data_IF_139596379562
#
_entry.id   IF_139596379562
#
_cell.length_a   1.000
_cell.length_b   1.000
_cell.length_c   1.000
_cell.angle_alpha   90.00
_cell.angle_beta   90.00
_cell.angle_gamma   90.00
#
_symmetry.space_group_name_H-M   'P 1'
#
loop_
_entity.id
_entity.type
_entity.pdbx_description
1 polymer ?
#
# COMPACT_ATOMS: atom_id res chain seq x y z
N UNK A 1 2.99 -16.16 -1.45
CA UNK A 1 2.99 -14.38 -1.33
C UNK A 1 2.49 -14.46 -0.49
N UNK A 2 2.51 -12.88 0.13
CA UNK A 2 2.05 -12.33 1.34
C UNK A 2 2.10 -11.11 1.45
N UNK A 3 1.30 -10.62 2.35
CA UNK A 3 1.20 -8.88 2.66
C UNK A 3 1.71 -8.62 3.98
N UNK A 4 2.57 -7.77 4.38
CA UNK A 4 3.63 -7.39 5.86
C UNK A 4 2.82 -5.95 6.54
N UNK A 5 2.86 -5.15 7.33
CA UNK A 5 2.62 -4.13 7.80
C UNK A 5 3.36 -3.40 7.61
N UNK A 6 4.68 -3.68 7.84
CA UNK A 6 6.01 -2.78 8.07
C UNK A 6 7.26 -3.90 7.48
N UNK A 7 8.23 -3.35 6.82
CA UNK A 7 9.78 -3.58 6.92
C UNK A 7 9.27 -4.72 5.58
N UNK A 8 8.59 -4.89 4.46
CA UNK A 8 8.65 -5.23 3.30
C UNK A 8 9.96 -5.77 2.51
N UNK A 9 10.86 -4.36 2.14
CA UNK A 9 11.65 -4.02 1.50
C UNK A 9 12.79 -4.58 2.34
N UNK A 10 12.98 -6.04 2.57
CA UNK A 10 14.26 -6.51 2.95
C UNK A 10 14.22 -7.87 2.37
N UNK A 11 15.84 -8.71 2.50
CA UNK A 11 16.10 -9.86 2.67
C UNK A 11 15.20 -11.45 2.79
N UNK A 12 14.89 -10.72 3.98
CA UNK A 12 14.61 -12.05 4.66
C UNK A 12 13.48 -11.09 5.31
N UNK A 13 11.86 -12.11 5.85
CA UNK A 13 10.42 -11.71 6.12
C UNK A 13 10.18 -12.57 7.13
N UNK A 14 9.44 -11.95 8.15
CA UNK A 14 8.58 -12.73 8.97
C UNK A 14 7.07 -11.92 8.88
N UNK A 15 6.81 -13.47 8.01
CA UNK A 15 4.74 -13.01 8.41
C UNK A 15 4.10 -13.50 8.94
N UNK A 16 2.93 -12.95 9.49
CA UNK A 16 1.54 -13.26 10.21
C UNK A 16 1.38 -14.62 9.10
N UNK A 17 0.86 -15.63 9.55
CA UNK A 17 -0.02 -16.69 8.26
C UNK A 17 -0.76 -16.56 8.03
N UNK A 18 -1.72 -15.84 8.92
CA UNK A 18 -3.28 -15.38 8.37
C UNK A 18 -2.89 -14.32 7.00
N UNK A 19 -1.61 -13.59 7.27
CA UNK A 19 -1.59 -13.14 5.97
C UNK A 19 -0.72 -13.54 4.35
N UNK A 20 -0.30 -14.97 4.79
CA UNK A 20 -0.39 -15.63 3.46
C UNK A 20 -0.76 -16.55 2.60
N UNK A 21 -0.59 -16.79 1.63
CA UNK A 21 -1.17 -17.60 0.35
C UNK A 21 -0.42 -17.91 0.08
N UNK A 22 -0.12 -19.29 -0.77
CA UNK A 22 0.29 -20.46 -1.68
C UNK A 22 -0.14 -19.80 -2.87
N UNK A 23 1.14 -19.76 -3.59
CA UNK A 23 1.41 -19.63 -4.70
C UNK A 23 0.89 -20.44 -6.31
N UNK A 24 -0.30 -20.05 -6.80
CA UNK A 24 -0.72 -20.82 -7.95
C UNK A 24 0.58 -21.28 -8.82
N UNK A 25 0.68 -22.69 -9.53
CA UNK A 25 2.20 -23.10 -10.33
C UNK A 25 2.08 -22.41 -11.17
N UNK A 26 1.04 -21.96 -11.92
CA UNK A 26 0.76 -20.64 -12.93
C UNK A 26 1.75 -20.01 -13.25
N UNK A 27 1.65 -19.01 -11.66
CA UNK A 27 2.17 -17.92 -11.87
C UNK A 27 3.63 -17.79 -11.27
N UNK A 28 4.58 -16.91 -11.86
CA UNK A 28 5.99 -16.35 -11.63
C UNK A 28 6.04 -15.72 -10.44
N UNK A 29 7.00 -15.56 -9.23
CA UNK A 29 6.81 -15.10 -8.49
C UNK A 29 6.78 -13.57 -8.76
N UNK A 30 7.24 -12.78 -9.82
CA UNK A 30 7.30 -11.39 -10.12
C UNK A 30 5.17 -11.54 -10.31
N UNK A 31 5.15 -12.32 -10.62
CA UNK A 31 3.07 -11.78 -10.90
C UNK A 31 2.37 -12.10 -9.84
N UNK A 32 3.05 -13.23 -9.10
CA UNK A 32 2.18 -13.54 -7.27
C UNK A 32 2.65 -12.23 -6.89
N UNK A 33 3.85 -11.41 -6.82
CA UNK A 33 3.75 -10.36 -5.76
C UNK A 33 2.58 -9.21 -6.12
N UNK A 34 2.33 -8.89 -6.96
CA UNK A 34 1.44 -8.06 -7.22
C UNK A 34 0.30 -7.88 -6.73
N UNK A 35 0.13 -9.37 -6.14
CA UNK A 35 -1.85 -9.36 -6.03
C UNK A 35 -1.68 -9.26 -4.25
N UNK A 36 -0.74 -9.54 -3.40
CA UNK A 36 -1.68 -9.41 -1.86
C UNK A 36 -2.33 -8.31 -1.81
N UNK A 37 -1.32 -7.13 -1.52
CA UNK A 37 -1.91 -5.73 -1.22
C UNK A 37 -2.76 -5.55 -1.88
N UNK A 38 -3.17 -5.60 -2.81
CA UNK A 38 -4.15 -4.85 -4.17
C UNK A 38 -5.24 -5.39 -3.77
N UNK A 39 -5.05 -7.21 -4.00
CA UNK A 39 -6.45 -7.76 -3.98
C UNK A 39 -7.04 -7.59 -2.71
N UNK A 40 -6.28 -8.00 -1.10
CA UNK A 40 -6.87 -7.52 0.22
C UNK A 40 -7.28 -5.95 0.25
N UNK A 41 -6.86 -5.20 -0.46
CA UNK A 41 -7.68 -3.60 -0.10
C UNK A 41 -8.94 -3.92 -0.55
N UNK A 42 -8.70 -4.24 -2.07
CA UNK A 42 -9.86 -4.55 -3.04
C UNK A 42 -11.19 -5.53 -2.35
N UNK A 43 -11.07 -6.68 -1.53
CA UNK A 43 -12.23 -7.64 -0.71
C UNK A 43 -12.50 -6.67 0.70
N UNK A 44 -11.35 -6.40 1.05
CA UNK A 44 -11.79 -5.53 2.44
C UNK A 44 -12.55 -4.23 2.74
N UNK A 45 -12.21 -3.65 1.73
CA UNK A 45 -13.16 -2.71 1.19
C UNK A 45 -14.07 -2.97 0.43
N UNK A 46 -14.38 -3.48 -0.58
CA UNK A 46 -16.15 -3.86 -1.39
C UNK A 46 -16.64 -4.72 -0.70
N UNK A 47 -15.95 -6.23 0.06
CA UNK A 47 -16.98 -7.17 0.33
C UNK A 47 -17.21 -7.41 1.78
N UNK A 48 -16.10 -6.73 2.69
CA UNK A 48 -16.35 -7.05 4.05
C UNK A 48 -16.90 -5.58 4.68
N UNK A 49 -16.01 -4.39 4.12
CA UNK A 49 -16.82 -3.10 5.14
C UNK A 49 -18.02 -2.87 4.02
N UNK A 50 -17.62 -2.88 3.05
CA UNK A 50 -18.43 -1.98 2.09
C UNK A 50 -19.79 -3.14 1.16
N UNK A 51 -19.67 -4.33 1.69
CA UNK A 51 -21.34 -5.66 2.05
C UNK A 51 -21.36 -5.59 0.43
N UNK A 52 -20.97 -5.47 -0.80
CA UNK A 52 -21.23 -5.42 -2.08
C UNK A 52 -22.35 -6.56 -2.87
N UNK A 53 -22.92 -6.15 -3.28
CA UNK A 53 -24.23 -7.51 -3.26
C UNK A 53 -24.01 -7.24 -4.96
N UNK A 54 -24.53 -8.61 -5.30
CA UNK A 54 -24.64 -8.81 -6.72
C UNK A 54 -25.79 -8.09 -7.47
N UNK A 55 -25.56 -6.91 -8.67
CA UNK A 55 -25.46 -6.28 -9.67
C UNK A 55 -25.91 -5.06 -9.36
N UNK A 56 -25.09 -4.94 -8.04
CA UNK A 56 -24.93 -3.27 -7.41
C UNK A 56 -23.70 -2.33 -8.30
N UNK A 57 -23.87 -0.67 -8.20
CA UNK A 57 -23.80 -0.03 -9.57
C UNK A 57 -21.76 0.35 -8.05
N UNK A 58 -20.85 0.59 -8.97
CA UNK A 58 -19.75 0.94 -7.95
C UNK A 58 -19.08 2.28 -9.03
N UNK A 59 -18.60 3.06 -8.10
CA UNK A 59 -17.36 3.73 -8.79
C UNK A 59 -16.24 3.20 -8.19
N UNK A 60 -15.28 3.70 -9.21
CA UNK A 60 -13.97 3.05 -8.79
C UNK A 60 -12.75 4.26 -9.50
N UNK A 61 -12.19 4.96 -8.16
CA UNK A 61 -11.54 6.55 -8.70
C UNK A 61 -10.15 5.11 -8.94
N UNK A 62 -8.78 5.91 -9.56
CA UNK A 62 -7.65 5.63 -10.12
C UNK A 62 -7.76 4.15 -10.30
N UNK A 63 -8.81 3.96 -11.65
CA UNK A 63 -8.88 2.37 -11.99
C UNK A 63 -7.45 1.75 -12.37
N UNK A 64 -6.94 2.47 -13.20
CA UNK A 64 -5.46 1.74 -13.60
C UNK A 64 -4.23 1.68 -12.91
N UNK A 65 -4.67 1.95 -11.18
CA UNK A 65 -3.65 1.66 -10.02
C UNK A 65 -3.62 0.15 -9.50
N UNK A 66 -2.77 -0.08 -8.98
CA UNK A 66 -3.04 -1.13 -8.65
C UNK A 66 -4.17 -2.08 -7.84
N UNK A 67 -4.67 -1.14 -6.78
CA UNK A 67 -6.32 -1.42 -5.72
C UNK A 67 -7.39 -1.38 -7.07
N UNK A 68 -7.04 -0.06 -7.72
CA UNK A 68 -8.44 -0.33 -8.87
C UNK A 68 -8.64 -1.55 -9.76
N UNK A 69 -7.95 -1.96 -10.16
CA UNK A 69 -7.65 -2.89 -11.15
C UNK A 69 -8.13 -4.07 -10.52
N UNK A 70 -7.47 -4.00 -9.26
CA UNK A 70 -8.53 -5.31 -8.50
C UNK A 70 -9.54 -5.00 -8.45
N UNK A 71 -10.25 -3.69 -7.78
CA UNK A 71 -11.56 -3.15 -7.43
C UNK A 71 -12.22 -3.61 -8.56
N UNK A 72 -12.11 -3.56 -9.56
CA UNK A 72 -12.59 -3.93 -11.00
C UNK A 72 -12.69 -5.27 -11.25
N UNK A 73 -11.61 -5.75 -10.94
CA UNK A 73 -12.41 -7.48 -10.94
C UNK A 73 -13.08 -8.15 -10.20
N UNK A 74 -12.74 -7.66 -9.05
CA UNK A 74 -14.15 -8.51 -8.04
C UNK A 74 -15.26 -7.38 -8.22
N UNK A 75 -15.53 -6.32 -8.61
CA UNK A 75 -16.83 -6.01 -8.74
C UNK A 75 -17.67 -6.76 -9.95
N UNK A 76 -16.76 -6.56 -10.77
CA UNK A 76 -16.91 -7.47 -12.44
C UNK A 76 -17.51 -8.87 -12.07
N UNK A 77 -16.96 -9.56 -11.11
CA UNK A 77 -16.92 -10.82 -10.68
C UNK A 77 -18.46 -11.10 -10.32
N UNK A 78 -18.89 -9.89 -9.18
CA UNK A 78 -20.22 -9.62 -8.39
C UNK A 78 -21.12 -9.04 -9.50
N UNK A 79 -21.21 -9.33 -10.66
CA UNK A 79 -21.96 -9.05 -11.86
C UNK A 79 -22.45 -7.34 -11.65
N UNK A 80 -21.43 -6.44 -10.82
CA UNK A 80 -21.53 -5.20 -10.80
C UNK A 80 -21.50 -3.98 -12.22
N UNK A 81 -22.65 -3.18 -12.08
CA UNK A 81 -22.35 -2.11 -13.10
C UNK A 81 -20.68 -1.06 -12.28
N UNK A 82 -19.99 -1.31 -13.49
CA UNK A 82 -18.66 -0.45 -12.99
C UNK A 82 -18.65 0.80 -13.45
N UNK A 83 -18.30 2.05 -12.64
CA UNK A 83 -17.44 3.13 -13.05
C UNK A 83 -16.40 3.16 -12.89
N UNK A 84 -15.28 3.65 -13.79
CA UNK A 84 -14.08 3.86 -13.20
C UNK A 84 -13.58 5.26 -13.79
N UNK A 85 -12.25 6.36 -12.76
CA UNK A 85 -11.44 7.41 -13.57
C UNK A 85 -10.63 7.24 -13.76
N UNK A 86 -9.91 7.32 -14.77
CA UNK A 86 -8.64 7.60 -15.63
C UNK A 86 -7.67 9.08 -15.80
N UNK A 87 -6.36 8.64 -15.58
CA UNK A 87 -6.20 9.73 -16.30
C UNK A 87 -5.26 10.39 -16.93
N UNK A 88 -5.35 9.02 -18.11
CA UNK A 88 -4.87 8.92 -19.73
C UNK A 88 -5.88 8.47 -20.47
N UNK A 89 -5.79 8.77 -21.69
CA UNK A 89 -6.60 7.79 -22.60
C UNK A 89 -5.70 6.15 -23.02
N UNK A 90 -4.56 6.22 -22.76
CA UNK A 90 -3.76 5.20 -22.61
C UNK A 90 -4.20 3.69 -21.58
N UNK A 91 -4.29 4.76 -20.31
CA UNK A 91 -4.79 4.10 -19.03
C UNK A 91 -6.27 3.50 -19.34
N UNK A 92 -7.13 4.34 -20.30
CA UNK A 92 -8.03 4.22 -20.31
C UNK A 92 -8.43 2.54 -21.16
N UNK A 93 -7.91 2.77 -22.43
CA UNK A 93 -7.24 1.53 -23.39
C UNK A 93 -6.61 0.48 -22.53
N UNK A 94 -5.51 0.24 -22.03
CA UNK A 94 -5.60 -0.63 -21.03
C UNK A 94 -6.76 -1.25 -20.34
N UNK A 95 -7.67 -0.41 -19.61
CA UNK A 95 -8.61 -1.29 -18.98
C UNK A 95 -9.54 -1.73 -19.58
N UNK A 96 -10.18 -1.11 -21.03
CA UNK A 96 -10.61 -1.60 -21.90
C UNK A 96 -10.32 -2.86 -22.22
N UNK A 97 -8.77 -3.01 -22.73
CA UNK A 97 -8.17 -4.32 -23.25
C UNK A 97 -8.32 -5.69 -21.75
N UNK A 98 -7.70 -5.01 -20.73
CA UNK A 98 -8.68 -5.96 -19.68
C UNK A 98 -9.43 -6.22 -19.49
N UNK A 99 -10.65 -5.65 -19.45
CA UNK A 99 -12.06 -5.77 -19.11
C UNK A 99 -12.62 -5.25 -20.16
N UNK A 100 -12.75 -6.55 -21.35
CA UNK A 100 -13.79 -6.33 -22.31
C UNK A 100 -15.06 -5.54 -22.26
N UNK A 101 -15.75 -5.97 -20.61
CA UNK A 101 -17.03 -5.89 -20.34
C UNK A 101 -17.39 -4.26 -19.96
N UNK A 102 -16.29 -3.49 -19.90
CA UNK A 102 -16.50 -2.06 -19.73
C UNK A 102 -16.28 -1.13 -20.86
N UNK A 103 -17.53 -0.37 -21.41
CA UNK A 103 -17.15 0.50 -22.41
C UNK A 103 -16.68 1.83 -22.51
N UNK A 104 -16.92 2.63 -23.19
CA UNK A 104 -16.51 4.33 -23.12
C UNK A 104 -17.16 5.25 -22.30
N UNK A 105 -18.77 4.62 -21.88
CA UNK A 105 -19.53 4.65 -20.71
C UNK A 105 -19.24 4.84 -19.65
N UNK A 106 -18.27 3.99 -19.10
CA UNK A 106 -18.12 3.44 -17.91
C UNK A 106 -16.73 4.32 -16.88
N UNK A 107 -15.69 4.83 -18.17
CA UNK A 107 -14.57 5.55 -18.28
C UNK A 107 -15.08 7.34 -17.46
N UNK A 108 -14.61 7.96 -16.65
CA UNK A 108 -14.01 9.30 -16.80
C UNK A 108 -12.82 9.88 -16.45
N UNK A 109 -12.87 11.19 -16.47
CA UNK A 109 -11.36 11.78 -15.91
C UNK A 109 -11.07 11.50 -14.51
N UNK A 110 -10.12 11.45 -14.21
CA UNK A 110 -9.54 11.12 -12.70
C UNK A 110 -9.62 12.93 -12.28
N UNK A 111 -8.99 13.80 -13.46
CA UNK A 111 -8.40 14.82 -12.81
C UNK A 111 -9.65 15.95 -12.86
N UNK A 112 -10.96 15.94 -13.08
CA UNK A 112 -11.80 16.50 -13.58
C UNK A 112 -13.01 16.22 -12.72
N UNK A 113 -13.41 16.48 -11.54
CA UNK A 113 -14.77 16.26 -10.93
C UNK A 113 -15.66 16.67 -11.65
N UNK A 114 -16.07 17.65 -12.34
CA UNK A 114 -17.34 17.49 -13.09
C UNK A 114 -17.85 16.35 -13.95
N UNK A 115 -16.53 15.76 -14.62
CA UNK A 115 -16.91 14.73 -15.31
C UNK A 115 -17.05 13.41 -15.02
N UNK A 116 -16.43 13.00 -13.72
CA UNK A 116 -16.77 12.25 -13.42
C UNK A 116 -18.33 12.35 -13.00
N UNK A 117 -18.35 13.13 -12.17
CA UNK A 117 -20.09 13.62 -12.05
C UNK A 117 -20.95 12.93 -13.03
N UNK A 118 -21.02 14.29 -13.87
CA UNK A 118 -21.28 14.29 -15.49
C UNK A 118 -21.86 12.38 -15.50
N UNK A 119 -20.80 11.27 -16.13
CA UNK A 119 -20.44 10.31 -16.06
C UNK A 119 -21.17 9.20 -15.25
N UNK A 120 -21.09 9.16 -14.26
CA UNK A 120 -22.12 8.69 -13.29
C UNK A 120 -23.55 8.99 -13.06
N UNK A 121 -23.89 9.54 -12.73
CA UNK A 121 -24.97 10.83 -13.55
C UNK A 121 -25.85 10.18 -14.80
N UNK A 122 -25.17 10.53 -15.73
CA UNK A 122 -25.80 10.16 -17.36
C UNK A 122 -25.85 8.07 -16.84
N UNK A 123 -25.19 7.68 -16.95
CA UNK A 123 -24.79 5.86 -16.71
C UNK A 123 -25.93 5.39 -15.89
N UNK A 124 -26.38 6.51 -14.84
CA UNK A 124 -27.17 5.85 -13.83
C UNK A 124 -29.05 6.82 -13.75
N UNK A 125 -28.80 7.37 -14.91
CA UNK A 125 -30.01 8.31 -14.66
C UNK A 125 -30.48 9.12 -13.66
N UNK A 126 -29.86 9.27 -13.03
CA UNK A 126 -29.64 10.30 -11.98
C UNK A 126 -29.52 9.78 -10.69
N UNK A 127 -29.95 8.63 -10.34
CA UNK A 127 -29.85 7.90 -9.45
C UNK A 127 -28.19 8.01 -8.30
N UNK A 128 -27.17 7.51 -9.18
CA UNK A 128 -26.07 7.75 -8.63
C UNK A 128 -25.64 6.20 -8.22
N UNK A 129 -24.69 6.09 -7.59
CA UNK A 129 -24.21 4.83 -7.11
C UNK A 129 -23.97 4.00 -5.62
N UNK A 130 -24.06 2.64 -5.93
CA UNK A 130 -24.47 1.98 -4.35
C UNK A 130 -23.33 1.98 -3.52
N UNK A 131 -21.87 1.80 -4.20
CA UNK A 131 -20.89 2.01 -3.15
C UNK A 131 -20.04 3.00 -4.16
N UNK A 132 -19.04 3.93 -3.79
CA UNK A 132 -18.12 4.45 -3.96
C UNK A 132 -16.24 4.05 -3.43
N UNK A 133 -15.42 3.56 -3.99
CA UNK A 133 -13.86 3.24 -3.87
C UNK A 133 -13.42 4.83 -4.00
N UNK A 134 -13.13 5.35 -3.00
CA UNK A 134 -12.24 6.63 -2.94
C UNK A 134 -11.14 6.35 -2.51
N UNK A 135 -9.94 7.27 -2.80
CA UNK A 135 -8.55 7.20 -3.57
C UNK A 135 -8.20 8.94 -3.67
N UNK A 136 -9.10 10.02 -4.00
CA UNK A 136 -9.14 11.23 -4.50
C UNK A 136 -9.31 11.83 -3.35
N UNK A 137 -8.58 13.05 -2.97
CA UNK A 137 -8.44 14.17 -2.33
C UNK A 137 -9.22 15.41 -2.44
N UNK A 138 -9.89 16.35 -1.56
CA UNK A 138 -10.20 17.60 -1.56
C UNK A 138 -11.24 17.68 -2.28
N UNK A 139 -11.80 18.73 -3.19
CA UNK A 139 -12.80 18.77 -4.27
C UNK A 139 -13.58 17.43 -5.05
N UNK A 140 -12.50 16.80 -4.89
CA UNK A 140 -12.73 15.31 -5.81
C UNK A 140 -13.45 14.42 -5.13
N UNK A 141 -12.83 14.58 -3.17
CA UNK A 141 -13.75 13.41 -2.37
C UNK A 141 -15.04 13.79 -2.48
N UNK A 142 -15.30 14.94 -1.71
CA UNK A 142 -16.36 15.99 -2.23
C UNK A 142 -17.65 15.44 -3.46
N UNK A 143 -17.06 15.58 -4.34
CA UNK A 143 -17.67 15.29 -5.60
C UNK A 143 -17.85 13.70 -5.49
N UNK A 144 -16.87 13.07 -5.36
CA UNK A 144 -17.20 11.55 -4.98
C UNK A 144 -18.35 11.24 -4.21
N UNK A 145 -18.67 11.78 -2.87
CA UNK A 145 -19.77 11.56 -1.98
C UNK A 145 -21.06 11.95 -3.01
N UNK A 146 -21.23 13.22 -3.89
CA UNK A 146 -22.37 13.77 -4.60
C UNK A 146 -22.93 12.09 -5.47
N UNK A 147 -21.69 11.65 -5.99
CA UNK A 147 -22.38 10.43 -6.94
C UNK A 147 -23.06 9.23 -6.47
N UNK A 148 -23.23 9.18 -4.79
CA UNK A 148 -23.58 8.66 -3.82
C UNK A 148 -25.06 8.56 -4.32
N UNK A 149 -26.04 7.12 -4.27
CA UNK A 149 -27.22 6.87 -4.14
C UNK A 149 -27.95 6.97 -2.76
N UNK A 150 -29.25 7.06 -2.45
CA UNK A 150 -29.58 6.58 -1.21
C UNK A 150 -29.37 5.14 -0.82
N UNK A 151 -29.01 5.33 0.12
CA UNK A 151 -28.22 3.92 0.69
C UNK A 151 -27.03 3.57 0.41
N UNK A 152 -26.25 4.63 -0.29
CA UNK A 152 -25.00 3.84 -0.72
C UNK A 152 -24.03 3.74 0.52
N UNK A 153 -22.82 3.33 -0.08
CA UNK A 153 -21.89 3.28 0.93
C UNK A 153 -20.51 4.08 -0.16
N UNK A 154 -19.81 4.98 1.37
CA UNK A 154 -18.91 5.28 0.94
C UNK A 154 -17.20 4.31 1.47
N UNK A 155 -16.91 4.06 0.63
CA UNK A 155 -15.32 3.51 1.41
C UNK A 155 -13.68 3.86 0.29
N UNK A 156 -13.80 4.84 1.38
CA UNK A 156 -12.43 5.77 1.94
C UNK A 156 -10.93 5.36 2.16
N UNK A 157 -10.43 4.89 1.09
CA UNK A 157 -8.89 3.81 1.17
C UNK A 157 -8.16 5.13 1.21
N UNK A 158 -8.36 6.80 0.68
CA UNK A 158 -7.64 7.80 0.73
C UNK A 158 -7.46 8.32 2.54
N UNK A 159 -5.85 8.79 2.28
CA UNK A 159 -5.41 9.49 3.97
C UNK A 159 -5.53 10.59 3.88
N UNK A 160 -5.55 11.87 3.37
CA UNK A 160 -4.58 12.84 3.01
C UNK A 160 -5.96 13.51 3.68
N UNK A 161 -7.51 13.71 3.41
CA UNK A 161 -8.63 14.30 4.14
C UNK A 161 -8.81 14.19 5.50
N UNK A 162 -8.62 12.52 5.87
CA UNK A 162 -8.47 11.86 7.07
C UNK A 162 -7.28 12.55 7.83
N UNK A 163 -6.52 12.54 7.42
CA UNK A 163 -5.26 12.95 8.33
C UNK A 163 -5.26 14.66 8.41
N UNK A 164 -5.49 15.57 7.80
CA UNK A 164 -5.97 17.19 7.51
C UNK A 164 -7.54 16.80 9.00
N UNK A 165 -8.03 16.15 8.63
CA UNK A 165 -9.63 16.36 9.40
C UNK A 165 -10.18 17.23 8.81
N UNK A 166 -10.68 17.00 7.41
CA UNK A 166 -11.56 17.63 6.92
C UNK A 166 -12.58 17.94 7.00
N UNK A 167 -13.60 18.82 6.76
CA UNK A 167 -14.92 18.69 6.78
C UNK A 167 -15.77 18.36 5.77
N UNK A 168 -16.37 17.44 6.60
CA UNK A 168 -17.65 16.35 5.81
C UNK A 168 -18.95 17.16 6.24
N UNK A 169 -19.59 17.29 5.59
CA UNK A 169 -21.10 18.25 5.32
C UNK A 169 -22.24 16.88 5.55
N UNK A 170 -22.97 17.27 7.29
CA UNK A 170 -23.57 16.53 7.29
C UNK A 170 -25.12 16.05 6.38
N UNK A 171 -25.40 16.85 5.74
CA UNK A 171 -26.74 16.78 4.77
C UNK A 171 -26.43 15.66 4.25
N UNK A 172 -25.24 15.19 3.60
CA UNK A 172 -25.20 13.69 2.73
C UNK A 172 -26.18 12.73 3.03
N UNK A 173 -25.91 12.17 4.78
CA UNK A 173 -26.65 11.40 5.55
C UNK A 173 -27.98 11.58 5.60
N UNK A 174 -28.51 12.33 5.61
CA UNK A 174 -30.15 12.20 4.77
C UNK A 174 -30.57 10.99 3.60
N UNK A 175 -29.38 11.03 2.72
CA UNK A 175 -29.84 10.01 1.87
C UNK A 175 -29.34 8.25 2.58
N UNK A 176 -29.74 8.12 3.57
CA UNK A 176 -29.33 6.88 4.53
C UNK A 176 -27.90 6.08 4.12
N UNK A 177 -27.08 7.07 3.60
CA UNK A 177 -25.59 6.70 3.29
C UNK A 177 -25.24 6.26 4.56
N UNK A 178 -23.85 5.50 4.32
CA UNK A 178 -22.95 5.13 5.28
C UNK A 178 -21.29 5.51 4.82
N UNK A 179 -20.51 6.30 5.43
CA UNK A 179 -18.95 6.31 5.58
C UNK A 179 -18.16 5.56 6.07
N UNK A 180 -17.46 4.74 5.59
CA UNK A 180 -15.74 3.77 5.75
C UNK A 180 -14.67 4.36 5.47
N UNK A 181 -14.22 4.72 6.61
CA UNK A 181 -12.38 5.36 6.64
C UNK A 181 -12.22 3.50 6.46
N UNK A 182 -10.96 3.71 5.80
CA UNK A 182 -10.68 2.01 5.70
C UNK A 182 -9.02 2.45 5.51
N UNK A 183 -8.44 1.67 6.76
CA UNK A 183 -6.83 2.16 7.06
C UNK A 183 -6.59 0.43 7.30
N UNK A 184 -5.60 0.16 5.50
CA UNK A 184 -5.58 -1.61 5.83
C UNK A 184 -4.20 -1.68 6.95
N UNK A 185 -3.29 -0.80 7.11
CA UNK A 185 -2.24 -1.10 8.16
C UNK A 185 -2.90 -1.34 9.52
N UNK A 186 -4.64 -0.63 9.95
CA UNK A 186 -5.13 -1.20 11.07
C UNK A 186 -5.52 -3.07 11.06
N UNK A 187 -5.53 -3.54 10.00
CA UNK A 187 -6.29 -4.68 9.42
C UNK A 187 -5.05 -5.33 9.31
N UNK A 188 -3.57 -4.96 9.26
CA UNK A 188 -2.89 -5.84 9.22
C UNK A 188 -1.86 -6.28 10.57
N UNK A 189 -2.61 -5.13 11.08
CA UNK A 189 -1.28 -5.06 12.67
C UNK A 189 -2.16 -5.67 13.88
N UNK A 190 -3.69 -5.61 13.98
CA UNK A 190 -4.30 -5.94 15.13
C UNK A 190 -4.84 -7.09 14.15
N UNK A 191 -4.94 -8.28 15.77
CA UNK A 191 -6.03 -9.36 15.29
C UNK A 191 -7.42 -8.84 15.22
N UNK A 192 -8.40 -9.80 14.19
CA UNK A 192 -9.40 -9.24 13.56
C UNK A 192 -9.99 -10.41 12.60
N UNK A 193 -11.02 -10.60 13.13
CA UNK A 193 -11.71 -11.79 12.27
C UNK A 193 -11.83 -11.29 11.09
N UNK A 194 -12.19 -10.21 10.53
CA UNK A 194 -12.39 -9.53 9.43
C UNK A 194 -10.78 -10.09 8.39
N UNK A 195 -9.47 -10.40 9.10
CA UNK A 195 -8.57 -10.57 8.47
C UNK A 195 -8.86 -12.28 8.19
N UNK A 196 -9.21 -12.96 8.75
CA UNK A 196 -9.93 -14.21 8.28
C UNK A 196 -10.62 -14.08 7.26
N UNK A 197 -11.66 -13.48 7.21
CA UNK A 197 -12.44 -13.56 6.06
C UNK A 197 -11.82 -12.78 4.61
N UNK A 198 -11.02 -12.00 4.92
CA UNK A 198 -10.07 -11.65 3.99
C UNK A 198 -9.34 -12.61 3.04
N UNK A 199 -8.62 -13.11 4.06
CA UNK A 199 -7.76 -14.19 3.93
C UNK A 199 -8.67 -15.59 2.82
N UNK A 200 -10.02 -16.12 3.70
CA UNK A 200 -10.60 -16.92 2.71
C UNK A 200 -10.92 -16.11 1.30
N UNK A 201 -11.80 -15.14 1.03
CA UNK A 201 -11.79 -14.71 -0.02
C UNK A 201 -10.52 -14.30 -0.88
N UNK A 202 -9.58 -13.66 -0.58
CA UNK A 202 -8.73 -13.71 -1.30
C UNK A 202 -8.41 -15.38 -2.08
N UNK A 203 -7.93 -16.24 -0.99
CA UNK A 203 -7.78 -17.75 -1.44
C UNK A 203 -9.08 -18.04 -2.64
N UNK A 204 -9.79 -18.04 -2.65
CA UNK A 204 -11.10 -18.54 -3.11
C UNK A 204 -11.28 -17.39 -4.66
N UNK A 205 -11.00 -16.30 -4.25
CA UNK A 205 -10.33 -16.06 -5.61
C UNK A 205 -9.85 -15.58 -6.80
N UNK A 206 -8.69 -16.59 -5.69
CA UNK A 206 -7.47 -17.06 -6.69
C UNK A 206 -8.16 -18.60 -6.93
N UNK A 207 -8.93 -19.50 -6.34
CA UNK A 207 -8.77 -20.67 -6.99
C UNK A 207 -10.39 -20.28 -8.33
N UNK A 208 -11.14 -19.09 -8.04
CA UNK A 208 -12.20 -19.09 -9.26
C UNK A 208 -11.51 -18.50 -10.09
N UNK A 209 -10.53 -17.79 -10.11
CA UNK A 209 -9.68 -16.66 -11.54
C UNK A 209 -10.20 -15.66 -11.27
N UNK A 210 -11.01 -14.82 -10.74
CA UNK A 210 -11.37 -13.49 -9.90
C UNK A 210 -10.28 -12.48 -9.87
N UNK A 211 -9.17 -13.45 -8.75
CA UNK A 211 -8.06 -13.15 -8.57
C UNK A 211 -7.11 -13.18 -9.87
N UNK A 212 -6.61 -12.60 -10.41
CA UNK A 212 -5.46 -12.51 -11.44
C UNK A 212 -4.16 -11.44 -10.93
N UNK A 213 -3.00 -11.91 -11.57
CA UNK A 213 -2.04 -11.09 -11.69
C UNK A 213 -2.05 -9.32 -12.35
N UNK A 214 -1.43 -8.82 -11.52
CA UNK A 214 -1.76 -7.64 -11.93
C UNK A 214 -0.37 -6.65 -13.12
N UNK A 215 -1.06 -6.24 -13.81
CA UNK A 215 0.24 -5.29 -14.76
C UNK A 215 1.54 -4.72 -13.57
N UNK A 216 2.60 -5.11 -14.35
CA UNK A 216 3.66 -4.37 -13.38
C UNK A 216 5.11 -4.09 -14.36
N UNK A 217 5.99 -3.12 -13.62
CA UNK A 217 7.06 -2.36 -13.82
C UNK A 217 8.56 -3.21 -12.96
N UNK A 218 9.49 -3.76 -12.96
CA UNK A 218 10.27 -4.10 -12.59
C UNK A 218 11.35 -3.08 -12.44
N UNK A 219 11.93 -3.24 -11.52
CA UNK A 219 13.07 -2.16 -11.09
C UNK A 219 14.01 -3.22 -10.36
N UNK A 220 15.29 -2.58 -11.09
CA UNK A 220 16.68 -3.85 -9.82
C UNK A 220 16.78 -2.73 -8.39
N UNK A 221 17.27 -3.34 -7.46
CA UNK A 221 17.86 -3.23 -6.33
C UNK A 221 18.14 -2.05 -6.26
N UNK A 222 19.53 -1.79 -7.58
CA UNK A 222 20.29 -0.41 -7.32
C UNK A 222 19.27 0.63 -7.77
N UNK A 223 18.27 0.49 -8.84
CA UNK A 223 17.41 1.88 -9.25
C UNK A 223 16.40 1.85 -8.06
N UNK A 224 16.43 1.99 -7.12
CA UNK A 224 15.12 2.19 -5.83
C UNK A 224 15.40 3.28 -6.20
N UNK A 225 15.91 4.12 -6.20
CA UNK A 225 15.14 6.20 -6.20
C UNK A 225 14.84 6.30 -7.30
N UNK A 226 15.13 5.93 -8.50
CA UNK A 226 14.48 5.66 -9.93
C UNK A 226 12.94 5.20 -9.81
N UNK A 227 12.33 3.80 -9.04
CA UNK A 227 11.63 3.13 -9.25
C UNK A 227 10.36 4.13 -8.52
N UNK A 228 11.14 5.06 -7.06
CA UNK A 228 10.37 6.26 -6.62
C UNK A 228 9.70 7.04 -7.16
N UNK A 229 10.80 7.61 -7.77
CA UNK A 229 10.43 8.63 -9.18
C UNK A 229 8.84 8.67 -9.88
N UNK A 230 9.58 7.30 -10.37
CA UNK A 230 8.76 6.75 -11.64
C UNK A 230 7.19 6.57 -11.11
N UNK A 231 7.52 6.01 -9.82
CA UNK A 231 5.94 6.17 -8.87
C UNK A 231 5.35 7.53 -8.37
N UNK A 232 6.16 8.48 -8.22
CA UNK A 232 5.45 9.89 -7.61
C UNK A 232 4.80 10.06 -8.90
N UNK A 233 5.17 9.75 -10.35
CA UNK A 233 5.00 10.83 -11.58
C UNK A 233 3.46 9.71 -11.95
N UNK A 234 3.05 9.20 -10.95
CA UNK A 234 1.60 8.77 -11.60
C UNK A 234 1.59 7.76 -12.71
N UNK A 235 3.07 7.77 -13.63
CA UNK A 235 2.57 6.99 -14.86
C UNK A 235 2.49 5.54 -14.91
N UNK A 236 3.03 5.21 -14.19
CA UNK A 236 2.78 3.41 -14.01
C UNK A 236 1.43 3.06 -14.38
N UNK A 237 1.00 2.11 -14.68
CA UNK A 237 0.20 1.19 -14.52
C UNK A 237 0.13 0.27 -14.07
N UNK A 238 -0.65 -0.51 -12.72
CA UNK A 238 -0.64 -1.44 -11.99
C UNK A 238 0.35 -1.51 -10.72
N UNK A 239 1.19 -2.61 -10.78
CA UNK A 239 2.51 -2.21 -9.68
C UNK A 239 3.93 -2.15 -10.09
N UNK A 240 4.56 -1.45 -9.09
CA UNK A 240 6.05 -1.52 -9.41
C UNK A 240 6.78 -2.51 -8.36
N UNK A 241 7.66 -3.32 -8.78
CA UNK A 241 8.25 -4.05 -8.40
C UNK A 241 9.50 -3.65 -8.48
N UNK A 242 10.36 -4.06 -6.86
CA UNK A 242 11.98 -4.38 -7.08
C UNK A 242 12.19 -5.73 -6.53
N UNK A 243 12.91 -5.56 -7.33
CA UNK A 243 13.83 -7.12 -7.33
C UNK A 243 15.26 -7.14 -6.56
N UNK A 244 15.07 -8.24 -5.60
CA UNK A 244 16.20 -7.99 -4.45
C UNK A 244 17.04 -9.38 -4.80
N UNK A 245 16.47 -10.11 -5.42
CA UNK A 245 17.63 -11.20 -5.90
C UNK A 245 17.59 -11.83 -7.29
N UNK A 246 18.63 -11.85 -7.96
CA UNK A 246 18.78 -12.12 -9.18
C UNK A 246 17.86 -13.86 -9.37
N UNK A 247 18.27 -14.09 -10.15
CA UNK A 247 18.27 -15.49 -10.99
C UNK A 247 18.90 -17.07 -9.90
N UNK A 248 19.92 -16.44 -9.77
CA UNK A 248 20.65 -17.31 -9.26
C UNK A 248 20.85 -16.90 -7.61
N UNK A 249 20.02 -16.46 -6.80
CA UNK A 249 20.39 -16.37 -5.52
C UNK A 249 20.51 -15.24 -4.82
N UNK A 250 21.77 -14.40 -5.96
CA UNK A 250 22.61 -13.53 -5.34
C UNK A 250 21.88 -12.15 -4.91
N UNK A 251 22.19 -11.69 -3.93
CA UNK A 251 21.91 -10.01 -3.99
C UNK A 251 23.38 -9.54 -4.39
N UNK A 252 23.76 -8.74 -5.52
CA UNK A 252 24.82 -8.05 -6.13
C UNK A 252 25.07 -7.41 -4.76
N UNK A 253 26.40 -7.46 -4.14
CA UNK A 253 26.94 -6.57 -3.13
C UNK A 253 26.71 -5.14 -3.20
N UNK A 254 25.88 -4.64 -1.94
CA UNK A 254 26.47 -3.38 -2.19
C UNK A 254 27.23 -2.90 -2.09
N UNK A 255 28.53 -3.06 -2.18
CA UNK A 255 29.97 -2.28 -2.01
C UNK A 255 29.84 -1.18 -1.69
N UNK A 256 30.18 -0.87 -0.21
CA UNK A 256 30.03 0.46 0.70
C UNK A 256 30.90 1.25 -0.15
N UNK A 257 30.78 2.39 -0.69
CA UNK A 257 31.32 3.18 -1.01
C UNK A 257 32.45 4.04 -0.16
N UNK A 258 33.96 3.30 -0.32
CA UNK A 258 34.52 3.78 0.49
C UNK A 258 35.01 4.97 0.10
N UNK A 259 34.50 6.20 0.24
CA UNK A 259 34.60 7.44 -0.16
C UNK A 259 35.77 7.56 1.19
N UNK A 260 37.10 7.05 0.79
CA UNK A 260 38.14 8.07 1.81
C UNK A 260 38.07 9.31 1.57
N UNK A 261 37.75 9.55 2.89
CA UNK A 261 38.45 10.94 3.76
C UNK A 261 39.72 11.18 3.31
N UNK A 262 39.46 11.90 2.69
CA UNK A 262 40.99 12.66 2.20
C UNK A 262 41.22 13.02 3.49
N UNK A 263 42.53 13.00 4.06
CA UNK A 263 42.82 13.43 5.37
C UNK A 263 43.65 14.53 5.55
N UNK A 264 43.04 15.54 4.76
CA UNK A 264 43.62 16.90 4.49
C UNK A 264 42.96 18.32 4.52
N UNK A 265 41.99 18.22 5.46
CA UNK A 265 41.08 19.47 6.07
C UNK A 265 40.22 19.80 7.49
N UNK A 266 41.14 18.90 8.09
CA UNK A 266 40.89 18.73 9.74
C UNK A 266 41.74 19.75 10.45
N UNK A 267 42.01 20.60 10.05
CA UNK A 267 42.57 21.80 11.29
C UNK A 267 42.11 23.05 10.64
N UNK A 268 41.00 23.70 11.60
CA UNK A 268 40.46 24.93 11.93
C UNK A 268 38.57 24.95 11.90
N UNK A 269 38.55 24.50 12.59
CA UNK A 269 36.89 24.92 12.88
C UNK A 269 36.20 24.24 14.46
N UNK A 270 37.09 23.96 15.15
CA UNK A 270 37.35 23.37 16.76
C UNK A 270 37.63 24.53 17.61
N UNK A 271 37.68 26.31 17.44
CA UNK A 271 37.94 27.26 17.82
C UNK A 271 36.56 27.89 18.33
N UNK A 272 35.33 27.86 18.22
CA UNK A 272 34.25 28.79 18.05
C UNK A 272 32.94 28.20 18.57
N UNK A 273 32.95 26.68 18.63
CA UNK A 273 32.01 26.20 19.24
C UNK A 273 31.93 26.14 21.12
N UNK A 274 32.55 26.84 21.62
CA UNK A 274 33.09 26.34 22.77
C UNK A 274 32.38 27.73 24.05
N UNK A 275 31.86 28.80 23.01
CA UNK A 275 31.52 30.00 23.77
C UNK A 275 30.23 30.97 24.44
N UNK A 276 29.62 28.84 24.34
CA UNK A 276 27.63 29.98 24.27
C UNK A 276 26.96 28.67 25.02
N UNK A 277 27.84 27.86 25.93
CA UNK A 277 26.66 26.95 27.19
C UNK A 277 27.19 27.80 28.43
N UNK A 278 26.58 28.29 29.48
CA UNK A 278 27.24 28.45 30.67
C UNK A 278 26.79 27.34 31.57
N UNK A 279 27.51 26.78 32.78
CA UNK A 279 27.55 26.20 33.84
C UNK A 279 25.92 25.99 34.06
N UNK A 280 25.87 24.55 34.46
CA UNK A 280 25.52 24.14 36.04
C UNK A 280 25.91 22.63 35.96
N UNK A 281 26.80 21.76 36.66
CA UNK A 281 26.93 20.53 37.51
C UNK A 281 26.08 19.75 37.09
N UNK A 282 26.72 18.40 36.99
CA UNK A 282 26.38 17.34 37.76
C UNK A 282 26.94 16.01 37.48
N UNK A 283 27.67 15.05 37.56
CA UNK A 283 27.75 13.78 37.71
C UNK A 283 28.66 13.22 36.80
N UNK A 284 29.57 12.33 36.96
CA UNK A 284 30.91 12.52 36.40
C UNK A 284 30.92 10.35 36.06
N UNK A 285 31.78 9.37 35.53
CA UNK A 285 32.73 8.40 35.20
C UNK A 285 31.87 7.31 34.42
N UNK A 286 31.85 6.93 33.26
CA UNK A 286 33.16 6.27 33.54
C UNK A 286 33.86 5.85 31.92
N UNK A 287 35.15 6.01 32.21
CA UNK A 287 36.05 6.12 30.41
C UNK A 287 36.51 3.98 30.35
N UNK A 288 36.53 4.08 28.87
CA UNK A 288 37.70 3.02 28.59
C UNK A 288 36.90 1.66 28.75
N UNK A 289 36.63 0.95 27.67
CA UNK A 289 37.81 0.26 27.22
C UNK A 289 37.54 -0.20 25.62
N UNK A 290 38.26 -0.22 24.28
CA UNK A 290 38.32 -0.57 23.14
C UNK A 290 38.97 -1.87 23.05
N UNK A 291 38.90 -2.74 21.88
CA UNK A 291 39.37 -4.37 21.52
C UNK A 291 38.67 -5.05 22.04
N UNK A 292 38.04 -6.20 21.38
CA UNK A 292 38.45 -6.52 19.86
C UNK A 292 36.94 -7.43 19.39
N UNK A 293 37.35 -7.23 17.65
CA UNK A 293 36.59 -8.17 17.14
C UNK A 293 35.43 -8.19 16.32
N UNK A 294 35.44 -7.82 15.12
CA UNK A 294 33.94 -7.20 14.46
C UNK A 294 33.78 -8.57 13.74
N UNK A 295 32.19 -8.45 13.59
CA UNK A 295 31.33 -9.15 12.36
C UNK A 295 30.18 -8.46 12.37
N UNK A 296 30.37 -7.18 11.25
CA UNK A 296 29.38 -6.40 11.01
C UNK A 296 27.53 -6.61 11.17
N UNK A 297 27.03 -6.68 12.02
CA UNK A 297 25.27 -7.02 11.22
C UNK A 297 25.19 -5.12 10.48
N UNK A 298 24.65 -5.04 9.51
CA UNK A 298 24.25 -4.04 9.10
C UNK A 298 23.03 -3.56 9.34
N UNK A 299 22.90 -2.72 10.89
CA UNK A 299 21.60 -2.59 11.18
C UNK A 299 21.17 -1.37 10.36
N UNK A 300 19.79 -1.20 10.13
CA UNK A 300 19.15 -0.45 9.14
C UNK A 300 18.98 1.06 10.04
N UNK A 301 20.07 1.72 9.06
CA UNK A 301 19.42 3.04 9.85
C UNK A 301 18.17 3.43 9.81
N UNK A 302 17.40 4.25 11.18
CA UNK A 302 16.44 4.80 11.05
C UNK A 302 17.15 6.30 11.65
N UNK A 303 16.56 7.46 11.05
CA UNK A 303 16.36 8.88 11.02
C UNK A 303 15.55 9.32 11.57
N UNK A 304 15.26 9.49 12.93
CA UNK A 304 14.50 10.67 13.18
C UNK A 304 13.21 10.60 13.01
N UNK A 305 12.01 11.13 14.07
CA UNK A 305 11.91 11.75 15.06
C UNK A 305 10.82 10.86 16.16
N UNK A 306 11.27 11.68 17.15
CA UNK A 306 10.76 11.65 18.72
C UNK A 306 9.38 11.35 18.79
N UNK A 307 8.97 10.60 19.45
CA UNK A 307 7.50 11.23 20.35
C UNK A 307 7.22 9.33 21.17
N UNK A 308 7.64 7.90 20.52
CA UNK A 308 7.00 6.96 21.48
C UNK A 308 7.80 6.05 22.07
N UNK A 309 9.10 6.84 23.31
CA UNK A 309 9.84 6.09 24.16
C UNK A 309 8.64 5.81 25.39
N UNK A 310 7.80 6.11 25.62
CA UNK A 310 6.98 6.12 27.30
C UNK A 310 5.97 5.05 27.29
N UNK A 311 5.36 4.09 26.67
CA UNK A 311 4.58 3.02 27.16
C UNK A 311 5.01 1.82 26.48
N UNK A 312 5.62 1.12 26.64
CA UNK A 312 6.22 -0.55 26.78
C UNK A 312 6.91 -1.34 27.78
N UNK A 313 6.62 -1.00 28.98
CA UNK A 313 7.38 -1.57 30.53
C UNK A 313 6.17 -1.62 31.08
N UNK A 314 5.91 -3.01 30.90
CA UNK A 314 5.31 -4.00 32.14
C UNK A 314 4.20 -4.83 31.27
N UNK A 315 5.10 -6.39 32.03
CA UNK A 315 4.49 -7.61 32.43
C UNK A 315 3.41 -8.42 31.27
N UNK A 316 4.43 -9.27 30.30
CA UNK A 316 3.72 -10.22 29.87
C UNK A 316 4.28 -11.78 30.09
N UNK A 317 4.16 -12.91 30.82
CA UNK A 317 5.10 -13.99 30.98
C UNK A 317 5.55 -14.43 29.14
N UNK A 318 6.95 -14.93 29.22
CA UNK A 318 7.25 -15.94 28.40
C UNK A 318 6.49 -17.23 27.95
N UNK A 319 5.16 -17.51 27.05
CA UNK A 319 5.40 -18.87 26.52
C UNK A 319 6.28 -19.24 25.40
N UNK A 320 7.23 -19.84 25.78
CA UNK A 320 7.97 -20.44 24.38
C UNK A 320 6.84 -21.44 23.22
N UNK A 321 6.25 -21.02 22.50
CA UNK A 321 5.60 -21.82 21.48
C UNK A 321 6.96 -21.96 20.34
N UNK A 322 7.33 -23.16 20.12
CA UNK A 322 8.23 -23.54 18.89
C UNK A 322 7.80 -23.59 17.44
N UNK A 323 8.03 -22.02 17.54
CA UNK A 323 8.02 -21.90 15.56
C UNK A 323 9.15 -22.63 14.76
N UNK A 324 8.52 -23.18 13.97
CA UNK A 324 8.89 -24.17 12.78
C UNK A 324 9.86 -23.38 11.89
N UNK A 325 10.61 -23.25 11.89
CA UNK A 325 11.62 -21.97 11.34
C UNK A 325 11.61 -22.98 9.80
N UNK A 326 10.58 -22.79 9.22
CA UNK A 326 10.81 -23.74 7.47
C UNK A 326 11.79 -22.52 6.55
N UNK A 327 13.01 -22.92 6.55
CA UNK A 327 13.82 -22.05 6.12
C UNK A 327 14.22 -22.30 4.35
N UNK A 328 13.17 -21.81 3.78
CA UNK A 328 12.95 -21.80 1.84
C UNK A 328 13.63 -20.64 1.48
N UNK A 329 14.58 -21.22 1.75
CA UNK A 329 15.62 -19.75 0.09
C UNK A 329 15.29 -19.81 -1.51
N UNK A 330 14.07 -19.18 -1.70
CA UNK A 330 13.88 -19.08 -3.06
C UNK A 330 15.01 -18.04 -3.47
N UNK A 331 14.93 -18.53 -5.27
CA UNK A 331 16.34 -18.28 -6.07
C UNK A 331 15.96 -16.78 -5.96
N UNK A 332 14.50 -15.89 -6.51
CA UNK A 332 14.23 -15.01 -6.87
C UNK A 332 13.13 -14.26 -5.86
N UNK A 333 13.66 -12.87 -5.33
CA UNK A 333 12.32 -11.71 -4.64
C UNK A 333 11.93 -11.23 -4.94
N UNK A 334 10.71 -10.49 -5.16
CA UNK A 334 10.70 -8.98 -5.13
C UNK A 334 9.99 -8.42 -4.06
N UNK A 335 9.75 -7.32 -4.03
CA UNK A 335 8.51 -6.45 -3.20
C UNK A 335 8.34 -5.29 -3.90
N UNK A 336 6.91 -5.25 -3.86
CA UNK A 336 6.29 -4.35 -4.25
C UNK A 336 6.16 -3.03 -3.28
N UNK A 337 6.38 -1.79 -4.13
CA UNK A 337 6.68 -0.36 -3.96
C UNK A 337 5.46 -0.05 -4.51
N UNK A 338 4.24 1.11 -4.15
CA UNK A 338 3.10 1.52 -4.54
C UNK A 338 2.56 2.19 -3.26
N UNK A 339 1.94 3.42 -4.13
CA UNK A 339 0.66 4.03 -3.09
C UNK A 339 -0.58 3.41 -3.29
N UNK A 340 -1.01 3.16 -1.83
CA UNK A 340 -2.74 3.26 -1.67
C UNK A 340 -3.51 4.20 -2.37
#
# INVERSE_FOLDING_TARGET
MAALPLKGLATSLVSDPKLMWEIPSMWSLEEASTVPMAYLTAYYSLMVRGRMRKGETVLIHAGSGGVGVAAIAVALSMDCKVFATVSSKEKREFLQKRFPTLMNDNFADSRDERDFEKVVRQGTQGRGVDIVLNSLALDKLQASIRCLAHYGRFIEIGKFDLFNNSDLGMEIFLKSITFHGILIDSLLQHESDEKEQVWRLLKEGTLSGVVQPLPYTIFSHEKIEEAFRFMASGKHMGKILIQIRDADGNISEIKPENQSLDQGGIINEKQDLNNNFGKVDGVTEFQEQAQEGATFEIESISANSSTVANILQNNIPRQIHAIRRTFFQPSKSYVVIGGL
#
